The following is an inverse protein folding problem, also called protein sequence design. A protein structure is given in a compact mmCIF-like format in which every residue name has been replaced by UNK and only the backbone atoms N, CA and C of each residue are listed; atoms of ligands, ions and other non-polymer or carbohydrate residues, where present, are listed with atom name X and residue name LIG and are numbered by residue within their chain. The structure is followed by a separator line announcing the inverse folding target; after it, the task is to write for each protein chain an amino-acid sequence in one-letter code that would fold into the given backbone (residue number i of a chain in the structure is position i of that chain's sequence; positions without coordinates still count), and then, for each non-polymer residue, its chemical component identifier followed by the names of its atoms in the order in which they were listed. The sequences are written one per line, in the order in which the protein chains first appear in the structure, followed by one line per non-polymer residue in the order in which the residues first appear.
data_IF_418713736851
#
_entry.id   IF_418713736851
#
_cell.length_a   1.000
_cell.length_b   1.000
_cell.length_c   1.000
_cell.angle_alpha   90.00
_cell.angle_beta   90.00
_cell.angle_gamma   90.00
#
_symmetry.space_group_name_H-M   'P 1'
#
loop_
_entity.id
_entity.type
_entity.pdbx_description
1 polymer ?
#
# COMPACT_ATOMS: atom_id res chain seq x y z
N UNK A 1 -13.33 -30.23 -14.95
CA UNK A 1 -13.01 -30.72 -13.79
C UNK A 1 -12.66 -30.29 -12.51
N UNK A 2 -13.96 -29.65 -11.88
CA UNK A 2 -13.74 -28.93 -10.77
C UNK A 2 -12.54 -30.15 -9.76
N UNK A 3 -11.42 -29.35 -9.02
CA UNK A 3 -10.70 -29.98 -8.42
C UNK A 3 -11.15 -30.34 -6.98
N UNK A 4 -11.17 -31.85 -6.63
CA UNK A 4 -11.98 -32.27 -5.53
C UNK A 4 -11.99 -31.34 -4.34
N UNK A 5 -12.67 -30.71 -3.38
CA UNK A 5 -12.54 -29.66 -2.46
C UNK A 5 -11.74 -29.96 -1.21
N UNK A 6 -10.24 -29.62 -1.46
CA UNK A 6 -9.82 -29.90 -0.07
C UNK A 6 -10.38 -29.15 0.66
N UNK A 7 -11.65 -29.69 1.63
CA UNK A 7 -12.29 -28.99 2.64
C UNK A 7 -10.83 -28.52 3.94
N UNK A 8 -9.79 -29.58 3.73
CA UNK A 8 -8.46 -29.40 5.17
C UNK A 8 -8.28 -28.09 4.51
N UNK A 9 -8.06 -27.60 3.28
CA UNK A 9 -7.34 -26.08 2.67
C UNK A 9 -7.98 -25.15 3.20
N UNK A 10 -9.46 -24.96 2.94
CA UNK A 10 -10.73 -24.04 2.90
C UNK A 10 -10.83 -23.60 4.84
N UNK A 11 -10.33 -25.46 5.45
CA UNK A 11 -10.37 -25.26 6.91
C UNK A 11 -9.19 -24.31 7.66
N UNK A 12 -7.84 -24.63 7.22
CA UNK A 12 -6.54 -23.84 7.06
C UNK A 12 -6.54 -22.52 6.70
N UNK A 13 -7.11 -22.26 5.90
CA UNK A 13 -7.57 -20.35 5.28
C UNK A 13 -8.44 -19.56 6.23
N UNK A 14 -9.41 -20.48 6.51
CA UNK A 14 -10.62 -19.55 7.47
C UNK A 14 -9.44 -19.38 8.73
N UNK A 15 -9.42 -20.38 9.58
CA UNK A 15 -8.32 -20.43 10.99
C UNK A 15 -7.17 -19.60 10.44
N UNK A 16 -6.56 -19.44 9.79
CA UNK A 16 -5.00 -17.96 9.59
C UNK A 16 -6.10 -16.86 9.48
N UNK A 17 -6.66 -16.93 8.56
CA UNK A 17 -7.36 -15.39 8.34
C UNK A 17 -8.16 -14.98 9.35
N UNK A 18 -8.80 -15.70 10.47
CA UNK A 18 -9.71 -14.97 11.41
C UNK A 18 -8.82 -15.11 12.45
N UNK A 19 -7.41 -15.79 12.94
CA UNK A 19 -6.69 -15.47 13.63
C UNK A 19 -5.81 -14.13 13.13
N UNK A 20 -5.62 -14.19 11.84
CA UNK A 20 -4.68 -12.97 11.33
C UNK A 20 -5.38 -11.79 12.05
N UNK A 21 -6.69 -11.62 11.74
CA UNK A 21 -7.62 -10.27 11.42
C UNK A 21 -7.66 -10.14 13.36
N UNK A 22 -7.97 -11.32 14.29
CA UNK A 22 -8.00 -10.88 15.54
C UNK A 22 -6.64 -10.73 16.27
N UNK A 23 -5.80 -11.14 15.75
CA UNK A 23 -4.27 -10.29 16.06
C UNK A 23 -4.20 -8.89 15.87
N UNK A 24 -4.70 -8.41 14.35
CA UNK A 24 -4.20 -6.88 14.05
C UNK A 24 -5.79 -6.37 14.90
N UNK A 25 -6.49 -6.33 15.07
CA UNK A 25 -7.94 -6.11 15.68
C UNK A 25 -7.06 -5.97 17.02
N UNK A 26 -6.61 -6.96 17.73
CA UNK A 26 -5.83 -6.98 19.23
C UNK A 26 -4.68 -5.49 19.42
N UNK A 27 -3.81 -5.69 18.42
CA UNK A 27 -2.58 -4.81 17.96
C UNK A 27 -2.88 -3.55 18.07
N UNK A 28 -4.37 -3.25 17.49
CA UNK A 28 -4.47 -2.05 16.78
C UNK A 28 -5.62 -1.71 18.05
N UNK A 29 -6.24 -2.10 19.35
CA UNK A 29 -6.92 -1.82 20.15
C UNK A 29 -5.91 -1.54 21.53
N UNK A 30 -4.89 -1.92 21.19
CA UNK A 30 -3.85 -1.68 22.85
C UNK A 30 -3.21 -0.42 22.34
N UNK A 31 -2.67 -0.13 20.95
CA UNK A 31 -2.29 1.45 20.46
C UNK A 31 -3.68 2.30 20.62
N UNK A 32 -5.22 2.08 20.24
CA UNK A 32 -5.74 3.19 20.81
C UNK A 32 -5.91 2.83 22.14
N UNK A 33 -6.14 2.55 22.95
CA UNK A 33 -6.38 2.41 24.30
C UNK A 33 -4.82 3.31 24.99
N UNK A 34 -3.93 2.85 24.22
CA UNK A 34 -2.73 3.91 24.80
C UNK A 34 -2.91 5.44 24.20
N UNK A 35 -3.37 5.31 22.81
CA UNK A 35 -3.57 7.26 22.72
C UNK A 35 -4.18 7.62 23.17
N UNK A 36 -5.69 7.02 23.63
CA UNK A 36 -6.81 7.49 24.81
C UNK A 36 -6.31 8.07 25.70
N UNK A 37 -4.79 7.73 26.37
CA UNK A 37 -4.69 8.44 27.54
C UNK A 37 -3.80 9.52 27.20
N UNK A 38 -4.13 9.99 26.23
CA UNK A 38 -3.44 11.23 25.91
C UNK A 38 -4.32 12.64 25.91
N UNK A 39 -4.17 13.87 26.28
CA UNK A 39 -4.79 15.00 26.48
C UNK A 39 -5.81 14.96 25.50
N UNK A 40 -7.15 14.95 26.15
CA UNK A 40 -8.59 15.46 25.67
C UNK A 40 -8.37 16.51 24.50
N UNK A 41 -7.73 16.41 23.46
CA UNK A 41 -8.03 17.58 22.35
C UNK A 41 -9.10 17.68 21.20
N UNK A 42 -9.98 18.75 21.46
CA UNK A 42 -10.73 19.35 20.35
C UNK A 42 -10.47 18.41 18.71
N UNK A 43 -10.76 17.83 18.37
CA UNK A 43 -10.59 17.14 17.11
C UNK A 43 -11.30 17.70 15.69
N UNK A 44 -12.65 18.04 16.26
CA UNK A 44 -13.87 18.51 15.85
C UNK A 44 -13.64 20.08 15.25
N UNK A 45 -12.86 20.59 15.45
CA UNK A 45 -12.62 22.39 15.05
C UNK A 45 -11.98 22.08 13.48
N UNK A 46 -12.21 23.00 13.07
CA UNK A 46 -12.07 23.53 11.77
C UNK A 46 -11.59 22.24 10.73
N UNK A 47 -12.69 21.37 10.51
CA UNK A 47 -12.52 19.79 10.10
C UNK A 47 -12.68 19.84 8.26
N UNK A 48 -13.03 21.19 7.79
CA UNK A 48 -12.92 21.67 6.30
C UNK A 48 -11.26 22.06 6.47
N UNK A 49 -10.68 22.91 6.87
CA UNK A 49 -9.33 22.70 7.07
C UNK A 49 -8.45 21.97 7.03
N UNK A 50 -8.67 21.18 7.82
CA UNK A 50 -7.96 19.83 8.31
C UNK A 50 -7.48 18.55 7.33
N UNK A 51 -9.29 18.49 6.88
CA UNK A 51 -9.25 17.05 5.35
C UNK A 51 -8.98 17.78 4.11
N UNK A 52 -8.61 19.33 3.69
CA UNK A 52 -7.99 19.34 3.00
C UNK A 52 -6.64 19.76 2.81
N UNK A 53 -5.76 20.17 4.18
CA UNK A 53 -4.24 20.06 4.60
C UNK A 53 -3.64 18.37 4.65
N UNK A 54 -4.94 17.26 4.95
CA UNK A 54 -4.68 16.03 4.73
C UNK A 54 -4.56 15.63 3.69
N UNK A 55 -5.57 16.21 2.73
CA UNK A 55 -5.58 15.82 1.27
C UNK A 55 -4.16 16.31 0.60
N UNK A 56 -3.81 17.47 0.75
CA UNK A 56 -2.66 18.32 0.51
C UNK A 56 -1.32 17.44 1.09
N UNK A 57 -1.39 16.94 2.22
CA UNK A 57 -0.02 16.35 2.84
C UNK A 57 -0.08 15.34 2.32
N UNK A 58 -0.86 14.22 2.49
CA UNK A 58 -1.04 13.05 1.87
C UNK A 58 -0.66 12.72 0.37
N UNK A 59 -1.46 13.34 -0.35
CA UNK A 59 -1.35 12.91 -1.83
C UNK A 59 -0.70 13.76 -2.11
N UNK A 60 -0.06 15.44 -2.21
CA UNK A 60 0.72 15.76 -2.49
C UNK A 60 2.24 15.25 -2.01
N UNK A 61 2.08 14.47 -0.85
CA UNK A 61 3.49 14.41 -0.25
C UNK A 61 4.33 15.55 -0.23
N UNK A 62 3.88 16.58 0.33
CA UNK A 62 4.24 17.99 0.29
C UNK A 62 5.01 17.98 1.65
N UNK A 63 5.12 17.23 2.22
CA UNK A 63 5.97 17.28 4.13
C UNK A 63 7.53 16.54 3.79
N UNK A 64 7.40 15.22 2.80
CA UNK A 64 7.92 14.56 2.54
C UNK A 64 9.22 15.04 1.16
N UNK A 65 8.31 15.60 0.29
CA UNK A 65 9.16 16.34 -1.03
C UNK A 65 9.74 17.98 -0.52
N UNK A 66 10.41 17.88 0.82
CA UNK A 66 11.34 19.11 1.24
C UNK A 66 12.70 19.10 0.34
N UNK A 67 13.71 20.21 0.05
CA UNK A 67 14.34 20.21 -0.59
C UNK A 67 15.92 19.75 0.35
N UNK A 68 15.24 19.38 1.66
CA UNK A 68 16.62 19.50 2.45
C UNK A 68 16.49 17.78 2.37
N UNK A 69 15.70 17.39 1.46
CA UNK A 69 15.90 15.58 1.04
C UNK A 69 15.08 15.19 0.80
N UNK A 70 15.68 15.82 -0.69
CA UNK A 70 14.56 15.55 -1.33
C UNK A 70 14.92 14.11 -2.60
N UNK A 71 16.28 13.21 -1.93
CA UNK A 71 16.41 12.25 -2.72
C UNK A 71 15.65 10.91 -2.05
N UNK A 72 15.46 11.32 -0.62
CA UNK A 72 14.38 10.18 -0.49
C UNK A 72 13.17 10.44 -0.47
N UNK A 73 12.49 11.82 -0.30
CA UNK A 73 11.06 11.84 -0.69
C UNK A 73 10.45 11.86 -1.81
N UNK A 74 11.36 11.85 -2.89
CA UNK A 74 11.02 11.45 -4.47
C UNK A 74 11.07 10.02 -4.19
N UNK A 75 11.96 8.54 -4.33
CA UNK A 75 11.39 7.88 -3.86
C UNK A 75 10.03 7.14 -3.60
N UNK A 76 10.07 7.95 -2.01
CA UNK A 76 8.92 7.55 -1.02
C UNK A 76 7.42 8.13 -2.04
N UNK A 77 7.47 9.36 -2.83
CA UNK A 77 6.30 9.78 -3.51
C UNK A 77 5.86 8.66 -4.40
N UNK A 78 7.50 8.24 -5.36
CA UNK A 78 6.93 7.37 -6.09
C UNK A 78 6.37 6.32 -5.97
N UNK A 79 7.00 5.67 -4.84
CA UNK A 79 6.43 4.54 -3.68
C UNK A 79 4.65 4.36 -3.30
N UNK A 80 4.70 5.73 -3.00
CA UNK A 80 3.03 6.10 -2.81
C UNK A 80 2.41 5.88 -3.81
N UNK A 81 2.53 6.59 -5.13
CA UNK A 81 1.89 6.63 -5.90
C UNK A 81 1.67 5.45 -6.84
N UNK A 82 2.35 4.72 -7.12
CA UNK A 82 2.46 3.35 -7.69
C UNK A 82 1.49 2.47 -6.66
N UNK A 83 1.84 2.27 -5.57
CA UNK A 83 0.65 1.78 -4.50
C UNK A 83 -0.82 2.13 -4.57
N UNK A 84 -0.88 3.57 -4.97
CA UNK A 84 -2.07 4.03 -5.22
C UNK A 84 -2.92 3.51 -6.49
N UNK A 85 -1.76 3.08 -7.61
CA UNK A 85 -2.49 2.84 -9.13
C UNK A 85 -2.69 1.37 -8.35
N UNK A 86 -1.61 0.07 -7.80
CA UNK A 86 -2.17 -0.76 -7.56
C UNK A 86 -3.14 -1.10 -6.62
N UNK A 87 -3.37 -0.44 -5.72
CA UNK A 87 -4.62 -0.38 -4.65
C UNK A 87 -6.02 -0.34 -5.58
N UNK A 88 -5.99 0.51 -6.56
CA UNK A 88 -7.36 0.49 -7.69
C UNK A 88 -7.40 -1.06 -8.04
N UNK A 89 -6.54 -1.21 -8.96
CA UNK A 89 -6.32 -2.95 -9.81
C UNK A 89 -7.05 -4.01 -8.90
N UNK A 90 -6.56 -3.86 -7.27
CA UNK A 90 -6.68 -5.05 -6.68
C UNK A 90 -8.01 -5.25 -5.97
N UNK A 91 -8.22 -3.83 -5.88
CA UNK A 91 -9.51 -3.35 -5.12
C UNK A 91 -10.99 -3.72 -6.62
N UNK A 92 -10.28 -3.51 -7.59
CA UNK A 92 -11.26 -3.90 -9.02
C UNK A 92 -11.34 -5.47 -8.75
N UNK A 93 -10.10 -6.04 -8.89
CA UNK A 93 -10.30 -7.36 -8.95
C UNK A 93 -11.00 -8.27 -7.72
N UNK A 94 -10.57 -8.09 -6.14
CA UNK A 94 -11.54 -8.62 -5.36
C UNK A 94 -12.60 -8.45 -4.83
N UNK A 95 -13.10 -6.97 -5.28
CA UNK A 95 -14.33 -6.99 -5.49
C UNK A 95 -15.26 -7.30 -6.57
N UNK A 96 -14.66 -7.77 -7.70
CA UNK A 96 -15.25 -8.53 -8.84
C UNK A 96 -14.96 -9.96 -8.49
N UNK A 97 -14.58 -10.70 -7.90
CA UNK A 97 -14.52 -11.87 -7.47
C UNK A 97 -15.13 -12.65 -6.73
N UNK A 98 -16.03 -11.02 -5.82
CA UNK A 98 -17.30 -11.36 -4.37
C UNK A 98 -18.76 -10.80 -5.21
N UNK A 99 -18.53 -10.15 -6.23
CA UNK A 99 -19.74 -9.78 -7.15
C UNK A 99 -19.65 -10.23 -8.24
N UNK A 100 -19.94 -10.97 -8.89
CA UNK A 100 -20.07 -11.54 -9.88
C UNK A 100 -20.81 -10.08 -11.47
N UNK A 101 -19.64 -9.89 -11.97
CA UNK A 101 -20.00 -8.69 -13.17
C UNK A 101 -19.80 -7.45 -12.50
N UNK A 102 -19.25 -7.30 -11.26
CA UNK A 102 -18.80 -5.93 -10.68
C UNK A 102 -17.09 -5.81 -11.56
N UNK A 103 -17.23 -4.71 -12.04
CA UNK A 103 -15.76 -3.65 -12.11
C UNK A 103 -16.13 -2.02 -11.79
N UNK A 104 -14.78 -1.65 -11.63
CA UNK A 104 -14.86 0.11 -11.75
C UNK A 104 -15.54 0.72 -12.89
N UNK A 105 -15.90 1.89 -12.65
CA UNK A 105 -16.52 2.48 -13.95
C UNK A 105 -15.05 2.58 -14.76
N UNK A 106 -15.05 2.66 -15.89
CA UNK A 106 -14.12 2.62 -16.59
C UNK A 106 -13.05 1.37 -16.91
N UNK A 107 -12.83 1.22 -16.05
CA UNK A 107 -12.10 -0.74 -15.63
C UNK A 107 -12.90 -1.52 -16.08
N UNK A 108 -13.62 -1.80 -16.85
CA UNK A 108 -14.36 -2.91 -17.59
C UNK A 108 -13.68 -3.92 -18.43
N UNK A 109 -13.86 -5.18 -18.63
CA UNK A 109 -13.38 -6.12 -19.65
C UNK A 109 -13.39 -5.62 -20.97
N UNK A 110 -12.10 -5.82 -21.71
CA UNK A 110 -12.79 -5.43 -23.23
C UNK A 110 -13.07 -3.59 -23.28
N UNK A 111 -12.34 -2.97 -22.78
CA UNK A 111 -12.84 -1.18 -22.57
C UNK A 111 -11.15 -1.06 -22.70
N UNK A 112 -11.12 0.38 -23.82
CA UNK A 112 -10.08 0.92 -23.83
C UNK A 112 -9.22 1.07 -22.82
N UNK A 113 -9.98 2.11 -22.11
CA UNK A 113 -9.86 2.02 -20.46
C UNK A 113 -9.04 1.24 -19.58
N UNK A 114 -9.24 0.43 -19.73
CA UNK A 114 -8.86 -1.01 -19.10
C UNK A 114 -7.50 -0.78 -19.46
N UNK A 115 -7.20 -1.40 -21.27
CA UNK A 115 -5.78 -1.20 -21.41
C UNK A 115 -4.76 -0.17 -21.16
N UNK A 116 -5.57 0.66 -20.95
CA UNK A 116 -4.18 2.36 -20.77
C UNK A 116 -4.18 2.29 -19.68
N UNK A 117 -5.20 1.66 -18.48
CA UNK A 117 -4.83 1.82 -17.31
C UNK A 117 -3.53 0.71 -16.45
N UNK A 118 -3.78 -0.93 -17.43
CA UNK A 118 -2.88 -1.83 -17.24
C UNK A 118 -1.61 -1.12 -17.60
N UNK A 119 -1.26 -0.88 -19.59
CA UNK A 119 0.12 0.06 -19.18
C UNK A 119 0.40 0.96 -17.97
N UNK A 120 -0.24 1.83 -17.92
CA UNK A 120 0.01 3.03 -16.99
C UNK A 120 0.34 1.82 -15.44
N UNK A 121 -0.59 1.12 -15.26
CA UNK A 121 -0.06 0.19 -13.84
C UNK A 121 1.56 -0.57 -13.78
N UNK A 122 2.07 -1.01 -15.33
CA UNK A 122 2.88 -1.68 -15.62
C UNK A 122 4.18 -1.22 -15.64
N UNK A 123 3.71 0.24 -16.00
CA UNK A 123 4.83 1.85 -15.88
C UNK A 123 5.41 1.82 -14.23
N UNK A 124 4.27 1.60 -13.41
CA UNK A 124 4.09 2.11 -12.15
C UNK A 124 5.03 1.16 -11.52
N UNK A 125 4.79 -0.18 -11.80
CA UNK A 125 5.40 -1.21 -11.19
C UNK A 125 7.10 -1.39 -11.41
N UNK A 126 7.51 -1.17 -12.95
CA UNK A 126 8.94 -0.82 -12.53
C UNK A 126 9.36 0.33 -12.28
N UNK A 127 8.93 1.61 -12.08
CA UNK A 127 9.11 2.94 -11.41
C UNK A 127 9.05 2.87 -10.08
N UNK A 128 8.27 1.96 -9.52
CA UNK A 128 8.54 1.32 -7.73
C UNK A 128 9.74 0.49 -7.80
N UNK A 129 9.69 -0.81 -8.14
CA UNK A 129 10.93 -1.23 -8.19
C UNK A 129 12.33 -0.61 -8.37
N UNK A 130 12.18 0.37 -9.39
CA UNK A 130 13.75 1.22 -9.06
C UNK A 130 13.63 1.65 -8.23
N UNK A 131 12.62 2.11 -7.85
CA UNK A 131 12.47 4.00 -6.20
C UNK A 131 12.64 2.64 -5.45
N UNK A 132 12.44 1.40 -5.10
CA UNK A 132 12.57 0.31 -4.05
C UNK A 132 13.73 0.04 -4.04
N UNK A 133 14.41 -0.56 -4.90
CA UNK A 133 16.27 -0.75 -5.29
C UNK A 133 16.92 0.49 -4.58
N UNK A 134 16.63 1.76 -5.35
CA UNK A 134 17.05 2.74 -4.59
C UNK A 134 17.32 2.89 -3.23
N UNK A 135 15.97 2.84 -2.56
CA UNK A 135 15.76 3.09 -0.91
C UNK A 135 16.69 2.08 -0.14
N UNK A 136 16.70 0.55 -0.73
CA UNK A 136 17.77 -0.35 -0.22
C UNK A 136 19.24 0.21 -0.53
N UNK A 137 19.79 0.57 -1.76
CA UNK A 137 20.83 1.21 -1.92
C UNK A 137 21.26 2.34 -1.17
N UNK A 138 20.43 2.87 -0.44
CA UNK A 138 20.28 4.22 0.62
C UNK A 138 20.47 3.28 1.93
N UNK A 139 19.82 2.72 2.49
CA UNK A 139 19.95 1.96 3.98
C UNK A 139 21.14 0.83 4.14
N UNK A 140 21.69 0.54 2.65
CA UNK A 140 22.78 -0.67 2.65
C UNK A 140 24.25 0.49 2.40
N UNK A 141 24.17 1.31 1.63
CA UNK A 141 25.25 2.02 1.09
C UNK A 141 25.53 3.52 1.75
N UNK A 142 24.85 4.37 1.11
CA UNK A 142 24.79 5.92 1.78
C UNK A 142 24.72 6.07 2.99
N UNK A 143 23.63 5.50 3.69
CA UNK A 143 23.78 5.30 4.87
C UNK A 143 23.65 7.08 5.44
N UNK A 144 22.59 7.83 5.38
CA UNK A 144 22.30 8.78 5.56
C UNK A 144 22.57 9.28 7.11
N UNK A 145 22.84 10.29 7.41
CA UNK A 145 23.07 10.59 9.00
C UNK A 145 22.00 10.70 9.73
N UNK A 146 20.60 10.71 9.20
CA UNK A 146 19.32 11.31 9.73
C UNK A 146 18.61 10.18 9.33
N UNK A 147 18.97 9.03 8.54
CA UNK A 147 18.26 7.59 8.31
C UNK A 147 18.29 6.96 9.61
N UNK A 148 17.17 6.53 10.02
CA UNK A 148 17.11 5.77 11.48
C UNK A 148 16.73 4.10 10.52
N UNK A 149 18.14 3.57 10.79
CA UNK A 149 18.34 2.05 10.16
C UNK A 149 17.83 0.97 11.39
N UNK A 150 16.46 0.36 10.57
CA UNK A 150 15.92 -0.56 11.47
C UNK A 150 15.79 -1.53 10.42
N UNK A 151 15.67 -3.10 11.09
CA UNK A 151 15.40 -4.60 10.69
C UNK A 151 14.14 -4.20 10.04
N UNK A 152 12.74 -3.72 10.89
CA UNK A 152 11.41 -3.27 9.78
C UNK A 152 11.55 -2.94 8.66
N UNK A 153 12.68 -1.62 8.04
CA UNK A 153 12.79 -1.40 6.99
C UNK A 153 12.84 -2.20 5.86
N UNK A 154 13.87 -3.12 6.34
CA UNK A 154 14.58 -3.86 5.10
C UNK A 154 13.42 -4.83 4.72
N UNK A 155 12.84 -5.41 5.78
CA UNK A 155 11.49 -6.04 5.53
C UNK A 155 10.54 -5.47 5.19
N UNK A 156 9.78 -4.62 5.33
CA UNK A 156 9.11 -3.64 4.29
C UNK A 156 9.45 -3.59 2.87
N UNK A 157 10.50 -2.95 2.63
CA UNK A 157 11.40 -2.86 1.20
C UNK A 157 11.14 -4.22 0.28
N UNK A 158 11.36 -5.69 1.38
CA UNK A 158 11.62 -6.67 0.42
C UNK A 158 10.14 -7.21 0.37
N UNK A 159 8.93 -7.12 1.23
CA UNK A 159 7.98 -6.90 0.76
C UNK A 159 7.29 -6.23 -0.56
N UNK A 160 7.53 -4.91 -0.40
CA UNK A 160 7.04 -4.28 -1.35
C UNK A 160 7.65 -4.78 -2.80
N UNK A 161 8.84 -5.12 -2.50
CA UNK A 161 9.74 -5.70 -4.17
C UNK A 161 9.02 -6.69 -4.59
N UNK A 162 8.97 -7.64 -3.08
CA UNK A 162 8.17 -9.20 -3.66
C UNK A 162 6.58 -8.90 -4.37
N UNK A 163 6.06 -7.80 -3.72
CA UNK A 163 4.57 -7.72 -4.26
C UNK A 163 4.64 -7.10 -5.89
N UNK A 164 5.81 -6.36 -5.79
CA UNK A 164 5.92 -5.77 -7.35
C UNK A 164 6.45 -6.62 -8.54
N UNK A 165 6.67 -7.15 -8.23
CA UNK A 165 7.70 -8.80 -9.04
C UNK A 165 6.91 -9.65 -9.12
N UNK A 166 5.88 -10.35 -7.90
CA UNK A 166 4.63 -11.12 -8.13
C UNK A 166 3.86 -10.87 -9.14
N UNK A 167 3.18 -9.29 -9.12
CA UNK A 167 2.18 -8.69 -9.90
C UNK A 167 3.06 -8.76 -11.49
N UNK A 168 4.09 -8.38 -11.80
CA UNK A 168 4.60 -8.13 -13.02
C UNK A 168 4.24 -9.47 -13.59
N UNK A 169 4.70 -10.49 -13.21
CA UNK A 169 4.99 -11.34 -13.22
C UNK A 169 3.92 -12.50 -13.70
N UNK A 170 3.11 -11.48 -12.96
CA UNK A 170 1.29 -12.22 -13.08
C UNK A 170 0.66 -12.06 -13.93
N UNK A 171 1.04 -10.91 -14.39
CA UNK A 171 0.17 -10.13 -15.61
C UNK A 171 0.04 -10.68 -16.96
#
# INVERSE_FOLDING_TARGET
MYPESNHLAYGIYIVFFVGMISLFIYLIYRRITVIRKGEPKNRYDQIGKRLWLTIKVVLGQTRILNPRFWDGGIAHAFIFWGFVVLLINSANVIIGGLIPGFHFPFLGPGTKTLTVYNYMRDIFEIIVTVMVLYAFFRRLVLKPKRLTINWEGYLILTFILLIMLSDFFMN
#
